data_IF_182479271210
#
_entry.id   IF_182479271210
#
_cell.length_a   1.000
_cell.length_b   1.000
_cell.length_c   1.000
_cell.angle_alpha   90.00
_cell.angle_beta   90.00
_cell.angle_gamma   90.00
#
_symmetry.space_group_name_H-M   'P 1'
#
loop_
_entity.id
_entity.type
_entity.pdbx_description
1 polymer ?
#
# COMPACT_ATOMS: atom_id res chain seq x y z
N UNK A 1 -56.31 41.48 -6.71
CA UNK A 1 -54.98 40.99 -7.26
C UNK A 1 -54.87 39.96 -7.97
N UNK A 2 -55.07 40.39 -9.65
CA UNK A 2 -55.28 39.81 -10.80
C UNK A 2 -54.47 39.01 -11.04
N UNK A 3 -54.52 37.51 -10.90
CA UNK A 3 -53.18 36.85 -11.19
C UNK A 3 -53.53 36.91 -12.95
N UNK A 4 -52.21 37.41 -13.21
CA UNK A 4 -51.80 37.79 -14.55
C UNK A 4 -51.16 36.68 -14.69
N UNK A 5 -51.83 35.32 -15.67
CA UNK A 5 -50.93 33.98 -15.61
C UNK A 5 -50.19 34.50 -16.77
N UNK A 6 -48.77 33.83 -16.33
CA UNK A 6 -47.22 33.82 -17.24
C UNK A 6 -47.29 33.82 -18.55
N UNK A 7 -48.42 33.17 -19.10
CA UNK A 7 -48.83 32.14 -20.48
C UNK A 7 -49.92 32.70 -21.82
N UNK A 8 -49.63 33.46 -22.23
CA UNK A 8 -50.12 33.95 -23.29
C UNK A 8 -51.57 33.11 -23.71
N UNK A 9 -52.61 34.17 -23.04
CA UNK A 9 -53.93 33.59 -23.86
C UNK A 9 -53.85 32.64 -25.51
N UNK A 10 -53.36 33.14 -26.06
CA UNK A 10 -52.91 31.97 -27.45
C UNK A 10 -52.50 30.43 -27.09
N UNK A 11 -51.28 31.06 -26.25
CA UNK A 11 -50.53 29.60 -25.73
C UNK A 11 -51.85 28.63 -24.99
N UNK A 12 -52.69 29.10 -24.23
CA UNK A 12 -53.69 28.41 -22.84
C UNK A 12 -54.44 27.60 -24.31
N UNK A 13 -55.03 28.18 -25.12
CA UNK A 13 -56.20 28.54 -26.31
C UNK A 13 -55.72 27.23 -27.05
N UNK A 14 -54.10 27.18 -27.11
CA UNK A 14 -53.86 26.02 -28.09
C UNK A 14 -53.30 24.46 -27.50
N UNK A 15 -52.80 24.60 -26.09
CA UNK A 15 -52.82 23.34 -25.04
C UNK A 15 -54.61 23.04 -24.97
N UNK A 16 -54.87 23.73 -24.71
CA UNK A 16 -56.56 23.17 -24.73
C UNK A 16 -56.95 22.36 -25.83
N UNK A 17 -56.74 23.26 -27.37
CA UNK A 17 -57.10 22.17 -28.69
C UNK A 17 -56.08 20.98 -28.12
N UNK A 18 -55.32 21.26 -28.20
CA UNK A 18 -54.36 19.69 -28.01
C UNK A 18 -54.70 18.78 -27.39
N UNK A 19 -55.71 19.03 -26.05
CA UNK A 19 -55.82 18.05 -25.00
C UNK A 19 -57.14 17.40 -25.32
N UNK A 20 -58.26 18.33 -26.72
CA UNK A 20 -59.52 17.86 -26.92
C UNK A 20 -58.93 16.59 -28.28
N UNK A 21 -58.13 16.91 -29.51
CA UNK A 21 -57.01 15.70 -30.07
C UNK A 21 -57.11 14.96 -29.44
N UNK A 22 -56.26 14.79 -28.42
CA UNK A 22 -55.22 13.67 -27.75
C UNK A 22 -56.47 12.78 -27.24
N UNK A 23 -57.33 13.11 -26.76
CA UNK A 23 -59.14 12.45 -26.18
C UNK A 23 -59.51 11.52 -27.35
N UNK A 24 -59.70 12.31 -28.81
CA UNK A 24 -60.55 11.87 -29.97
C UNK A 24 -59.08 10.31 -30.25
N UNK A 25 -58.14 10.84 -30.28
CA UNK A 25 -57.27 9.89 -30.56
C UNK A 25 -57.01 8.77 -29.87
N UNK A 26 -56.87 8.72 -28.27
CA UNK A 26 -57.18 7.18 -27.83
C UNK A 26 -58.25 6.55 -28.25
N UNK A 27 -59.17 7.24 -29.05
CA UNK A 27 -60.23 5.95 -29.63
C UNK A 27 -60.11 5.60 -31.09
N UNK A 28 -58.57 6.16 -31.43
CA UNK A 28 -58.52 6.42 -32.88
C UNK A 28 -57.06 4.85 -32.85
N UNK A 29 -56.35 4.75 -31.98
CA UNK A 29 -55.24 3.79 -31.60
C UNK A 29 -55.58 2.38 -31.35
N UNK A 30 -56.69 2.16 -31.00
CA UNK A 30 -57.50 1.00 -30.94
C UNK A 30 -57.45 0.41 -32.42
N UNK A 31 -56.17 -0.08 -32.66
CA UNK A 31 -56.42 -1.14 -33.96
C UNK A 31 -57.12 -2.59 -33.51
N UNK A 32 -58.62 -2.45 -33.30
CA UNK A 32 -59.23 -4.22 -33.55
C UNK A 32 -58.99 -4.24 -34.70
N UNK A 33 -58.54 -5.49 -35.08
CA UNK A 33 -58.45 -6.23 -36.57
C UNK A 33 -59.78 -6.53 -36.75
N UNK A 34 -59.79 -5.75 -38.11
CA UNK A 34 -61.22 -6.32 -39.11
C UNK A 34 -61.11 -7.82 -38.99
N UNK A 35 -62.14 -8.23 -39.74
CA UNK A 35 -62.52 -9.86 -39.18
C UNK A 35 -62.08 -10.48 -40.29
N UNK A 36 -61.34 -9.82 -41.93
CA UNK A 36 -60.39 -10.57 -43.08
C UNK A 36 -59.29 -10.24 -43.00
N UNK A 37 -58.91 -9.78 -41.97
CA UNK A 37 -57.26 -9.12 -41.51
C UNK A 37 -56.37 -10.34 -40.89
N UNK A 38 -55.27 -10.87 -41.08
CA UNK A 38 -54.37 -11.39 -40.36
C UNK A 38 -53.64 -10.46 -39.50
N UNK A 39 -53.21 -11.01 -37.70
CA UNK A 39 -52.35 -10.03 -36.94
C UNK A 39 -51.39 -9.52 -37.76
N UNK A 40 -50.32 -10.38 -38.19
CA UNK A 40 -49.43 -9.79 -39.17
C UNK A 40 -49.63 -8.76 -39.79
N UNK A 41 -50.35 -8.68 -40.99
CA UNK A 41 -50.62 -8.17 -42.15
C UNK A 41 -51.06 -6.46 -41.37
N UNK A 42 -51.75 -6.39 -40.10
CA UNK A 42 -51.89 -5.43 -39.32
C UNK A 42 -50.90 -4.71 -38.66
N UNK A 43 -50.02 -5.68 -38.06
CA UNK A 43 -48.59 -4.73 -37.61
C UNK A 43 -47.56 -4.60 -38.50
N UNK A 44 -47.25 -5.31 -39.57
CA UNK A 44 -46.16 -4.59 -40.76
C UNK A 44 -46.89 -3.33 -40.83
N UNK A 45 -48.13 -3.14 -41.12
CA UNK A 45 -48.66 -2.01 -41.85
C UNK A 45 -48.59 -0.83 -40.89
N UNK A 46 -48.66 -1.36 -39.84
CA UNK A 46 -48.54 -0.20 -38.62
C UNK A 46 -47.31 0.25 -38.13
N UNK A 47 -45.98 -0.56 -38.34
CA UNK A 47 -44.55 -0.10 -38.62
C UNK A 47 -44.49 0.50 -39.74
N UNK A 48 -44.76 0.19 -41.01
CA UNK A 48 -44.70 1.02 -42.08
C UNK A 48 -44.93 2.09 -41.93
N UNK A 49 -46.70 2.33 -41.91
CA UNK A 49 -47.06 3.80 -41.63
C UNK A 49 -46.05 4.71 -40.47
N UNK A 50 -45.59 4.17 -39.25
CA UNK A 50 -44.70 4.71 -38.73
C UNK A 50 -43.52 5.42 -39.16
N UNK A 51 -42.89 4.23 -39.68
CA UNK A 51 -41.32 4.32 -40.52
C UNK A 51 -41.58 5.69 -41.18
N UNK A 52 -43.04 5.74 -41.85
CA UNK A 52 -43.17 6.75 -43.09
C UNK A 52 -43.42 8.30 -41.85
N UNK A 53 -44.09 8.20 -41.16
CA UNK A 53 -44.29 9.76 -40.20
C UNK A 53 -42.85 9.82 -39.82
N UNK A 54 -42.47 8.90 -39.23
CA UNK A 54 -40.70 9.59 -38.51
C UNK A 54 -40.07 10.23 -39.81
N UNK A 55 -39.90 9.17 -41.23
CA UNK A 55 -38.89 10.03 -42.35
C UNK A 55 -39.31 11.39 -42.93
N UNK A 56 -40.75 11.65 -42.50
CA UNK A 56 -41.28 12.95 -42.81
C UNK A 56 -40.66 14.03 -41.75
N UNK A 57 -41.04 13.93 -40.10
CA UNK A 57 -40.34 14.61 -39.56
C UNK A 57 -39.20 14.78 -39.19
N UNK A 58 -38.09 14.00 -39.77
CA UNK A 58 -36.73 13.82 -40.18
C UNK A 58 -36.75 14.78 -40.68
N UNK A 59 -37.01 14.76 -41.85
CA UNK A 59 -36.73 15.69 -43.34
C UNK A 59 -37.66 17.54 -42.84
N UNK A 60 -38.79 17.46 -41.72
CA UNK A 60 -38.75 18.43 -41.27
C UNK A 60 -38.18 19.35 -40.45
N UNK A 61 -37.77 18.15 -39.52
CA UNK A 61 -36.58 18.41 -38.67
C UNK A 61 -35.00 19.52 -39.76
N UNK A 62 -34.65 18.81 -40.41
CA UNK A 62 -33.38 18.83 -41.34
C UNK A 62 -34.02 20.38 -42.16
N UNK A 63 -35.14 20.55 -42.27
CA UNK A 63 -34.92 21.82 -43.09
C UNK A 63 -35.77 22.90 -42.43
N UNK A 64 -35.81 22.83 -40.96
CA UNK A 64 -36.15 24.33 -40.14
C UNK A 64 -34.54 23.92 -39.59
N UNK A 65 -33.63 23.50 -39.46
CA UNK A 65 -32.09 23.08 -39.34
C UNK A 65 -31.52 23.87 -40.09
N UNK A 66 -31.72 23.62 -41.56
CA UNK A 66 -30.95 24.60 -42.53
C UNK A 66 -31.56 25.96 -42.57
N UNK A 67 -33.23 26.09 -42.36
CA UNK A 67 -33.68 27.44 -42.25
C UNK A 67 -32.95 28.34 -41.09
N UNK A 68 -33.25 27.87 -40.16
CA UNK A 68 -32.16 28.59 -39.06
C UNK A 68 -30.57 28.93 -38.90
N UNK A 69 -30.05 28.00 -39.72
CA UNK A 69 -28.93 27.97 -39.78
C UNK A 69 -28.25 29.20 -40.93
N UNK A 70 -29.02 29.22 -41.73
CA UNK A 70 -29.13 30.25 -43.00
C UNK A 70 -29.36 31.68 -41.84
N UNK A 71 -30.46 31.07 -41.41
CA UNK A 71 -30.73 32.54 -40.42
C UNK A 71 -29.76 33.31 -40.16
N UNK A 72 -28.94 32.52 -39.02
CA UNK A 72 -27.85 32.44 -38.16
C UNK A 72 -26.75 33.34 -39.30
N UNK A 73 -26.51 32.65 -40.48
CA UNK A 73 -25.71 32.84 -40.85
C UNK A 73 -25.86 34.37 -42.31
N UNK A 74 -27.46 34.25 -42.13
CA UNK A 74 -27.31 36.08 -42.87
C UNK A 74 -27.24 36.71 -41.57
N UNK A 75 -28.05 36.81 -40.23
CA UNK A 75 -27.31 37.73 -38.49
C UNK A 75 -25.91 38.14 -39.27
N UNK A 76 -24.84 36.62 -38.95
CA UNK A 76 -23.57 37.54 -38.68
C UNK A 76 -23.28 37.85 -39.99
N UNK A 77 -24.13 37.95 -41.31
CA UNK A 77 -23.38 38.45 -42.18
C UNK A 77 -23.40 39.97 -42.34
N UNK A 78 -24.74 40.56 -41.48
CA UNK A 78 -25.38 41.75 -40.91
C UNK A 78 -24.50 42.27 -40.32
N UNK A 79 -24.17 41.88 -39.23
CA UNK A 79 -23.00 42.03 -38.29
C UNK A 79 -21.59 42.71 -38.41
N UNK A 80 -21.30 41.71 -39.52
CA UNK A 80 -19.92 42.27 -40.08
C UNK A 80 -20.01 42.85 -41.23
N UNK A 81 -20.97 43.53 -41.79
CA UNK A 81 -21.47 44.81 -42.24
C UNK A 81 -21.77 45.99 -41.66
N UNK A 82 -22.07 46.11 -40.46
CA UNK A 82 -22.35 46.88 -39.61
C UNK A 82 -21.23 47.32 -38.45
N UNK A 83 -20.64 46.29 -38.31
CA UNK A 83 -19.02 46.58 -37.85
C UNK A 83 -17.80 47.24 -39.09
N UNK A 84 -17.99 47.53 -40.16
CA UNK A 84 -17.60 47.62 -41.51
C UNK A 84 -17.91 48.99 -41.78
N UNK A 85 -18.93 49.51 -41.16
CA UNK A 85 -19.84 51.03 -41.04
C UNK A 85 -19.90 51.80 -39.87
N UNK A 86 -19.69 51.81 -39.24
CA UNK A 86 -19.81 53.02 -37.49
C UNK A 86 -18.60 52.63 -36.96
N UNK A 87 -18.34 53.75 -36.76
CA UNK A 87 -17.14 54.26 -35.56
C UNK A 87 -18.19 53.88 -34.20
N UNK A 88 -17.31 52.34 -33.37
CA UNK A 88 -17.98 52.30 -32.18
C UNK A 88 -16.90 52.07 -31.60
N UNK A 89 -17.07 53.18 -30.11
CA UNK A 89 -16.53 52.75 -28.67
C UNK A 89 -16.72 51.10 -28.01
N UNK A 90 -15.26 50.51 -27.45
CA UNK A 90 -15.55 48.91 -26.74
C UNK A 90 -17.11 48.94 -26.17
N UNK A 91 -16.93 49.82 -25.08
CA UNK A 91 -18.21 50.10 -24.20
C UNK A 91 -19.72 49.87 -24.84
N UNK A 92 -19.97 50.95 -25.90
CA UNK A 92 -21.15 51.13 -26.26
C UNK A 92 -21.70 49.98 -27.41
N UNK A 93 -20.80 48.67 -28.04
CA UNK A 93 -20.91 47.46 -28.48
C UNK A 93 -21.08 46.75 -27.26
N UNK A 94 -20.73 46.30 -26.35
CA UNK A 94 -21.46 45.50 -25.26
C UNK A 94 -22.56 45.84 -24.76
N UNK A 95 -23.06 47.08 -24.58
CA UNK A 95 -24.07 47.21 -23.95
C UNK A 95 -24.83 47.20 -25.14
N UNK A 96 -25.23 47.53 -26.47
CA UNK A 96 -25.74 46.73 -26.97
C UNK A 96 -25.88 45.44 -27.33
N UNK A 97 -24.90 44.40 -27.08
CA UNK A 97 -24.89 42.58 -27.47
C UNK A 97 -25.31 42.86 -26.23
N UNK A 98 -25.34 42.87 -24.99
CA UNK A 98 -25.82 42.50 -23.67
C UNK A 98 -27.71 42.76 -23.79
N UNK A 99 -27.77 44.37 -24.46
CA UNK A 99 -29.90 44.64 -24.54
C UNK A 99 -29.80 43.26 -25.88
N UNK A 100 -29.36 43.46 -26.84
CA UNK A 100 -29.96 41.94 -27.85
C UNK A 100 -30.13 40.81 -27.32
N UNK A 101 -28.81 40.53 -26.40
CA UNK A 101 -28.64 39.08 -25.64
C UNK A 101 -30.30 38.97 -24.87
N UNK A 102 -30.53 39.93 -24.00
CA UNK A 102 -31.61 39.60 -23.33
C UNK A 102 -33.07 39.79 -24.47
N UNK A 103 -33.20 41.08 -25.18
CA UNK A 103 -34.26 40.88 -26.08
C UNK A 103 -34.76 39.40 -26.55
N UNK A 104 -33.53 38.87 -27.31
CA UNK A 104 -33.37 37.55 -27.69
C UNK A 104 -33.21 36.38 -26.61
N UNK A 105 -33.48 36.82 -26.22
CA UNK A 105 -33.80 35.70 -24.96
C UNK A 105 -35.07 35.67 -24.32
N UNK A 106 -35.55 36.88 -23.91
CA UNK A 106 -37.39 37.21 -24.39
C UNK A 106 -38.35 36.78 -24.47
N UNK A 107 -37.96 37.09 -26.42
CA UNK A 107 -38.46 36.55 -27.86
C UNK A 107 -38.00 35.36 -27.59
N UNK A 108 -37.58 34.54 -27.53
CA UNK A 108 -37.23 33.00 -27.23
C UNK A 108 -37.84 31.99 -26.19
N UNK A 109 -38.29 32.94 -25.13
CA UNK A 109 -39.48 32.53 -24.28
C UNK A 109 -40.90 32.65 -24.68
N UNK A 110 -41.20 33.88 -25.31
CA UNK A 110 -42.27 34.43 -25.87
C UNK A 110 -43.28 33.19 -27.14
N UNK A 111 -41.80 32.67 -27.89
CA UNK A 111 -43.02 31.76 -28.78
C UNK A 111 -41.95 30.66 -28.28
N UNK A 112 -43.36 29.52 -28.68
CA UNK A 112 -42.98 28.19 -28.33
C UNK A 112 -42.38 27.32 -29.58
N UNK A 113 -41.39 26.52 -28.98
CA UNK A 113 -40.79 26.32 -30.22
C UNK A 113 -41.12 25.20 -30.93
N UNK A 114 -40.61 24.74 -32.31
CA UNK A 114 -41.16 23.91 -33.13
C UNK A 114 -41.74 22.69 -31.82
N UNK A 115 -43.05 21.66 -31.89
CA UNK A 115 -43.23 20.48 -30.92
C UNK A 115 -43.81 19.65 -32.07
N UNK A 116 -42.96 18.25 -32.43
CA UNK A 116 -43.71 17.53 -33.23
C UNK A 116 -44.91 17.14 -33.07
N UNK A 117 -46.42 17.23 -33.74
CA UNK A 117 -47.51 16.94 -33.84
C UNK A 117 -47.42 15.36 -32.98
N UNK A 118 -48.61 15.61 -32.19
CA UNK A 118 -48.75 14.04 -31.11
C UNK A 118 -48.84 13.12 -32.16
N UNK A 119 -49.39 13.21 -33.36
CA UNK A 119 -49.19 11.79 -33.66
C UNK A 119 -48.05 11.35 -34.42
N UNK A 120 -46.98 12.35 -34.19
CA UNK A 120 -45.28 12.25 -34.77
C UNK A 120 -45.06 11.02 -34.00
N UNK A 121 -44.33 9.80 -35.29
CA UNK A 121 -43.41 9.00 -34.75
C UNK A 121 -42.06 9.14 -33.97
N UNK A 122 -41.94 10.28 -34.34
CA UNK A 122 -40.67 10.61 -33.11
C UNK A 122 -40.75 10.56 -32.05
N UNK A 123 -42.19 11.10 -31.34
CA UNK A 123 -42.46 11.06 -29.53
C UNK A 123 -42.53 9.51 -29.32
N UNK A 124 -43.01 8.84 -30.05
CA UNK A 124 -42.75 7.17 -29.35
C UNK A 124 -41.90 6.84 -29.17
N UNK A 125 -40.29 7.25 -30.46
CA UNK A 125 -39.04 7.05 -30.21
C UNK A 125 -38.94 7.44 -29.08
N UNK A 126 -38.89 8.86 -29.08
CA UNK A 126 -38.69 9.71 -28.04
C UNK A 126 -38.97 8.89 -26.16
N UNK A 127 -40.07 8.39 -26.02
CA UNK A 127 -40.59 7.97 -24.99
C UNK A 127 -40.16 6.41 -24.67
N UNK A 128 -39.54 5.67 -25.91
CA UNK A 128 -38.71 4.75 -25.88
C UNK A 128 -37.70 4.45 -25.45
N UNK A 129 -36.98 5.60 -26.13
CA UNK A 129 -35.38 6.17 -25.73
C UNK A 129 -35.51 6.53 -24.03
N UNK A 130 -36.00 7.07 -23.76
CA UNK A 130 -35.97 7.48 -22.48
C UNK A 130 -36.29 6.88 -21.08
N UNK A 131 -37.38 5.73 -21.74
CA UNK A 131 -37.74 4.29 -21.14
C UNK A 131 -36.60 3.85 -21.12
N UNK A 132 -35.49 3.16 -21.93
CA UNK A 132 -34.57 2.49 -22.45
C UNK A 132 -33.38 2.83 -21.45
N UNK A 133 -33.15 3.96 -21.33
CA UNK A 133 -32.52 4.72 -20.66
C UNK A 133 -32.66 4.73 -18.94
N UNK A 134 -33.62 4.66 -18.50
CA UNK A 134 -33.95 4.41 -17.20
C UNK A 134 -33.92 3.38 -17.18
N UNK A 135 -34.61 2.04 -17.38
CA UNK A 135 -34.37 0.97 -17.36
C UNK A 135 -32.72 0.63 -17.52
N UNK A 136 -32.05 1.15 -18.08
CA UNK A 136 -30.20 0.65 -18.14
C UNK A 136 -29.72 1.91 -17.08
N UNK A 137 -30.35 2.50 -16.53
CA UNK A 137 -29.74 3.45 -15.40
C UNK A 137 -30.43 3.05 -14.11
N UNK A 138 -31.45 2.35 -14.09
CA UNK A 138 -32.25 1.48 -12.74
C UNK A 138 -30.99 -0.22 -12.40
N UNK A 139 -30.80 -0.96 -14.10
CA UNK A 139 -29.84 -1.95 -13.98
C UNK A 139 -28.57 -1.75 -13.08
N UNK A 140 -27.79 -0.52 -13.54
CA UNK A 140 -26.67 0.08 -12.89
C UNK A 140 -27.04 0.06 -11.39
N UNK A 141 -28.22 0.85 -11.01
CA UNK A 141 -28.44 0.96 -9.41
C UNK A 141 -28.90 -0.24 -8.82
N UNK A 142 -29.21 -1.32 -9.15
CA UNK A 142 -29.56 -2.53 -8.69
C UNK A 142 -28.86 -3.14 -8.63
N UNK A 143 -27.83 -3.12 -9.35
CA UNK A 143 -26.44 -4.11 -9.45
C UNK A 143 -25.05 -3.21 -8.09
N UNK A 144 -25.07 -2.21 -7.90
CA UNK A 144 -24.47 -1.46 -7.10
C UNK A 144 -25.13 -1.24 -5.64
N UNK A 145 -26.74 -1.29 -5.69
CA UNK A 145 -27.67 -1.67 -4.55
C UNK A 145 -26.92 -2.78 -3.59
N UNK A 146 -27.07 -4.18 -4.97
CA UNK A 146 -26.74 -5.42 -4.75
C UNK A 146 -25.45 -5.60 -4.07
N UNK A 147 -24.03 -4.83 -4.63
CA UNK A 147 -22.56 -4.93 -3.74
C UNK A 147 -22.86 -3.85 -2.30
N UNK A 148 -23.60 -2.89 -2.25
CA UNK A 148 -23.53 -2.30 -1.22
C UNK A 148 -24.18 -3.20 0.01
N UNK A 149 -25.45 -3.84 -0.39
CA UNK A 149 -25.52 -4.83 0.33
C UNK A 149 -24.86 -6.42 0.81
N UNK A 150 -24.54 -6.54 -0.14
CA UNK A 150 -23.21 -7.90 0.44
C UNK A 150 -21.97 -7.42 1.22
N UNK A 151 -21.57 -5.63 0.71
CA UNK A 151 -20.94 -5.29 2.08
C UNK A 151 -21.26 -5.21 3.43
N UNK A 152 -22.57 -4.50 3.07
CA UNK A 152 -22.95 -4.29 4.75
C UNK A 152 -23.02 -5.78 5.31
N UNK A 153 -23.30 -6.94 4.37
CA UNK A 153 -23.64 -8.46 5.04
C UNK A 153 -22.65 -8.81 5.89
N UNK A 154 -21.13 -8.76 4.88
CA UNK A 154 -20.00 -8.81 5.01
C UNK A 154 -19.29 -8.02 6.68
N UNK A 155 -19.67 -6.87 6.92
CA UNK A 155 -19.63 -6.44 7.56
C UNK A 155 -20.52 -6.63 9.29
N UNK A 156 -21.88 -7.06 8.97
CA UNK A 156 -22.62 -7.39 9.91
C UNK A 156 -22.42 -8.81 10.54
N UNK A 157 -21.69 -9.80 9.45
CA UNK A 157 -21.12 -11.31 10.14
C UNK A 157 -19.74 -10.61 10.79
N UNK A 158 -18.77 -10.07 10.14
CA UNK A 158 -18.01 -9.48 11.02
C UNK A 158 -18.18 -9.33 12.63
N UNK A 159 -19.16 -8.25 12.75
CA UNK A 159 -19.44 -7.83 14.12
C UNK A 159 -20.17 -8.73 14.55
N UNK A 160 -20.93 -9.64 14.36
CA UNK A 160 -21.55 -10.72 15.28
C UNK A 160 -20.49 -11.61 15.42
N UNK A 161 -19.52 -12.01 14.57
CA UNK A 161 -18.40 -12.64 15.46
C UNK A 161 -17.67 -11.85 16.70
N UNK A 162 -17.33 -10.48 16.46
CA UNK A 162 -16.94 -10.03 17.55
C UNK A 162 -17.32 -10.01 18.61
N UNK A 163 -19.03 -9.77 18.72
CA UNK A 163 -19.99 -9.75 19.88
C UNK A 163 -19.83 -11.38 20.79
N UNK A 164 -19.96 -12.45 19.47
CA UNK A 164 -19.27 -13.66 20.21
C UNK A 164 -18.55 -13.97 20.86
N UNK A 165 -17.35 -13.38 20.18
CA UNK A 165 -16.21 -13.62 20.89
C UNK A 165 -16.24 -12.56 21.82
N UNK A 166 -16.85 -11.57 22.70
CA UNK A 166 -16.28 -10.72 23.47
C UNK A 166 -17.47 -11.70 24.46
N UNK A 167 -18.64 -11.97 23.94
CA UNK A 167 -19.56 -12.79 24.80
C UNK A 167 -18.70 -14.31 25.48
N UNK A 168 -17.97 -14.88 24.87
CA UNK A 168 -16.97 -15.57 25.12
C UNK A 168 -15.76 -15.14 26.29
N UNK A 169 -15.28 -14.27 26.35
CA UNK A 169 -14.47 -13.71 27.19
C UNK A 169 -14.67 -13.27 28.28
N UNK A 170 -15.96 -12.70 28.23
CA UNK A 170 -17.05 -12.07 29.45
C UNK A 170 -17.47 -13.41 30.43
N UNK A 171 -17.61 -14.77 29.66
CA UNK A 171 -17.89 -15.57 30.59
C UNK A 171 -16.68 -16.24 31.08
N UNK A 172 -15.49 -16.25 30.42
CA UNK A 172 -14.24 -16.51 30.75
C UNK A 172 -13.70 -15.63 32.36
N UNK A 173 -13.66 -14.22 31.99
CA UNK A 173 -13.42 -13.58 32.86
C UNK A 173 -14.11 -13.63 34.06
N UNK A 174 -15.96 -13.51 33.75
CA UNK A 174 -16.28 -14.07 35.22
C UNK A 174 -16.26 -15.81 35.93
N UNK A 175 -15.94 -16.36 34.83
CA UNK A 175 -14.97 -17.82 35.37
C UNK A 175 -13.65 -17.47 36.40
N UNK A 176 -13.58 -16.84 36.10
CA UNK A 176 -11.66 -16.31 36.65
C UNK A 176 -12.21 -15.56 37.65
N UNK A 177 -13.39 -14.74 37.96
CA UNK A 177 -13.42 -13.85 39.08
C UNK A 177 -13.94 -14.63 40.27
N UNK A 178 -15.03 -15.77 39.38
CA UNK A 178 -15.63 -16.67 40.72
C UNK A 178 -14.49 -17.80 41.22
N UNK A 179 -13.01 -17.76 40.36
CA UNK A 179 -12.07 -18.86 40.60
C UNK A 179 -11.56 -17.90 41.57
N UNK A 180 -11.40 -16.61 41.57
CA UNK A 180 -10.37 -15.36 42.08
C UNK A 180 -11.10 -15.35 43.77
N UNK A 181 -12.43 -14.84 43.45
CA UNK A 181 -13.60 -14.67 45.48
C UNK A 181 -13.39 -16.20 45.83
N UNK A 182 -13.43 -17.15 45.26
CA UNK A 182 -13.54 -18.58 45.44
C UNK A 182 -12.56 -18.61 46.27
N UNK A 183 -10.88 -18.62 45.75
CA UNK A 183 -9.51 -19.02 46.48
C UNK A 183 -9.61 -17.53 47.67
N UNK A 184 -9.76 -16.62 47.31
CA UNK A 184 -9.57 -14.96 48.04
C UNK A 184 -10.38 -15.44 49.53
N UNK A 185 -11.62 -16.58 49.53
CA UNK A 185 -12.17 -17.12 50.78
C UNK A 185 -11.38 -18.44 51.09
N UNK A 186 -10.67 -18.86 50.58
CA UNK A 186 -9.46 -20.19 51.06
C UNK A 186 -8.28 -19.55 51.34
N UNK A 187 -7.60 -18.43 50.72
CA UNK A 187 -6.37 -17.83 50.49
C UNK A 187 -5.86 -17.66 51.79
N UNK A 188 -3.88 -18.06 52.00
CA UNK A 188 -3.71 -17.43 52.92
C UNK A 188 -3.11 -15.92 53.10
N UNK A 189 -2.72 -15.32 53.39
CA UNK A 189 -2.58 -13.86 53.76
C UNK A 189 -1.92 -13.58 52.60
N UNK A 190 -2.59 -12.18 51.82
CA UNK A 190 -1.51 -11.40 50.84
C UNK A 190 -0.06 -11.72 50.92
N UNK A 191 0.72 -11.02 52.33
CA UNK A 191 1.94 -11.12 52.61
C UNK A 191 2.58 -12.52 52.18
N UNK A 192 2.05 -13.41 52.27
CA UNK A 192 2.70 -15.00 51.84
C UNK A 192 2.73 -15.44 50.38
N UNK A 193 1.44 -14.86 49.42
CA UNK A 193 1.93 -14.98 48.14
C UNK A 193 3.13 -14.14 47.58
N UNK A 194 3.31 -12.78 47.78
CA UNK A 194 4.47 -11.94 47.53
C UNK A 194 5.26 -12.51 47.57
N UNK A 195 5.75 -13.21 48.89
CA UNK A 195 6.83 -13.71 49.55
C UNK A 195 6.94 -14.75 48.07
N UNK A 196 6.33 -15.55 48.03
CA UNK A 196 6.01 -16.57 47.08
C UNK A 196 6.31 -16.28 45.77
N UNK A 197 5.99 -15.09 45.70
CA UNK A 197 6.73 -14.66 44.15
C UNK A 197 7.99 -14.17 43.94
N UNK A 198 8.13 -13.57 44.94
CA UNK A 198 9.96 -13.22 44.87
C UNK A 198 10.72 -13.97 45.94
N UNK A 199 10.23 -15.15 45.94
CA UNK A 199 11.38 -16.12 45.90
C UNK A 199 11.14 -17.26 44.92
N UNK A 200 10.21 -17.40 43.99
CA UNK A 200 10.24 -17.82 42.75
C UNK A 200 10.91 -17.15 41.49
N UNK A 201 10.95 -15.46 42.11
CA UNK A 201 11.97 -14.70 40.91
C UNK A 201 13.45 -14.59 41.46
N UNK A 202 13.49 -14.74 42.65
CA UNK A 202 14.92 -15.08 42.96
C UNK A 202 15.34 -16.53 42.66
N UNK A 203 14.51 -17.35 42.95
CA UNK A 203 15.07 -18.88 42.60
C UNK A 203 15.23 -18.84 40.66
N UNK A 204 14.83 -18.25 39.70
CA UNK A 204 15.04 -17.81 38.31
C UNK A 204 15.96 -17.33 38.41
N UNK A 205 16.51 -15.78 39.02
CA UNK A 205 17.57 -14.82 38.65
C UNK A 205 18.81 -16.02 39.48
N UNK A 206 18.58 -16.66 40.17
CA UNK A 206 20.07 -17.29 40.69
C UNK A 206 20.09 -18.33 39.28
N UNK A 207 19.17 -19.11 39.02
CA UNK A 207 19.70 -20.48 38.33
C UNK A 207 20.06 -19.99 36.24
N UNK A 208 19.58 -18.36 36.22
CA UNK A 208 20.01 -17.52 35.56
C UNK A 208 21.39 -17.11 35.37
N UNK A 209 21.77 -17.02 36.48
CA UNK A 209 23.05 -16.36 36.97
C UNK A 209 23.76 -17.26 36.77
N UNK A 210 23.69 -18.67 37.33
CA UNK A 210 24.52 -19.96 37.23
C UNK A 210 24.79 -20.20 36.09
N UNK A 211 23.58 -20.34 35.40
CA UNK A 211 23.58 -21.20 33.76
C UNK A 211 24.50 -20.08 32.89
N UNK A 212 24.34 -18.54 33.27
CA UNK A 212 25.42 -17.85 32.61
C UNK A 212 26.91 -17.65 32.99
N UNK A 213 27.09 -17.94 34.36
CA UNK A 213 28.51 -18.20 34.48
C UNK A 213 29.06 -19.36 34.25
N UNK A 214 28.49 -20.55 34.11
CA UNK A 214 29.08 -21.43 33.55
C UNK A 214 29.15 -21.36 32.22
N UNK A 215 28.00 -21.00 31.47
CA UNK A 215 28.90 -20.66 29.88
C UNK A 215 29.57 -19.74 29.77
N UNK A 216 29.68 -18.99 30.56
CA UNK A 216 31.09 -17.49 30.11
C UNK A 216 32.37 -18.68 30.72
N UNK A 217 32.07 -19.63 31.60
CA UNK A 217 33.31 -20.65 31.98
C UNK A 217 33.74 -21.30 31.06
N UNK A 218 32.94 -22.09 30.13
CA UNK A 218 32.90 -23.13 28.93
C UNK A 218 33.44 -21.97 27.34
N UNK A 219 33.15 -21.33 27.46
CA UNK A 219 33.19 -20.14 26.37
C UNK A 219 34.50 -19.56 26.44
N UNK A 220 35.13 -19.63 27.56
CA UNK A 220 36.58 -19.01 28.21
C UNK A 220 37.52 -19.98 27.63
N UNK A 221 37.13 -21.33 28.32
CA UNK A 221 37.52 -22.78 27.94
C UNK A 221 38.06 -23.02 26.20
N UNK A 222 36.91 -23.13 25.56
CA UNK A 222 36.60 -23.13 24.16
C UNK A 222 37.75 -22.12 23.54
N UNK A 223 38.01 -20.74 23.93
CA UNK A 223 38.22 -19.96 23.35
C UNK A 223 39.97 -19.77 23.50
N UNK A 224 40.71 -20.39 24.88
CA UNK A 224 42.03 -20.79 24.84
C UNK A 224 42.24 -22.17 24.23
N UNK A 225 41.53 -22.87 24.60
CA UNK A 225 42.03 -24.40 24.38
C UNK A 225 41.84 -24.49 22.25
N UNK A 226 41.24 -23.86 21.80
CA UNK A 226 40.95 -24.85 20.42
C UNK A 226 40.92 -22.88 19.64
N UNK A 227 40.13 -22.30 19.21
CA UNK A 227 39.84 -20.74 18.75
C UNK A 227 40.85 -19.84 18.86
N UNK A 228 41.79 -20.11 19.99
CA UNK A 228 42.92 -18.91 19.95
C UNK A 228 44.07 -19.44 19.36
N UNK A 229 44.24 -20.71 18.77
CA UNK A 229 45.57 -21.11 18.47
C UNK A 229 45.12 -20.84 16.38
N UNK A 230 44.08 -21.12 16.53
CA UNK A 230 43.28 -20.95 15.23
C UNK A 230 43.47 -18.82 14.30
N UNK A 231 43.22 -18.40 15.48
CA UNK A 231 42.93 -17.00 15.09
C UNK A 231 44.63 -16.35 15.05
N UNK A 232 44.91 -16.81 16.03
CA UNK A 232 46.40 -16.63 16.12
C UNK A 232 46.80 -16.83 14.41
N UNK A 233 46.81 -17.94 14.35
CA UNK A 233 47.32 -18.61 12.45
C UNK A 233 46.59 -17.41 11.26
N UNK A 234 45.49 -17.48 11.31
CA UNK A 234 44.78 -16.14 10.80
C UNK A 234 45.50 -15.07 10.72
N UNK A 235 45.78 -14.45 11.54
CA UNK A 235 46.52 -13.09 11.81
C UNK A 235 48.04 -13.17 11.39
N UNK A 236 48.77 -14.41 11.34
CA UNK A 236 49.79 -14.98 11.12
C UNK A 236 49.96 -14.70 9.75
N UNK A 237 48.62 -15.08 8.59
CA UNK A 237 48.73 -14.75 7.57
C UNK A 237 48.48 -16.57 7.07
N UNK A 238 48.58 -17.54 7.57
CA UNK A 238 47.89 -18.44 7.37
C UNK A 238 46.64 -18.97 7.27
N UNK A 239 45.89 -20.61 7.25
CA UNK A 239 44.33 -20.93 6.69
C UNK A 239 43.79 -19.59 7.47
N UNK A 240 42.24 -19.70 7.32
CA UNK A 240 41.37 -19.44 7.63
C UNK A 240 40.81 -19.83 8.37
N UNK A 241 40.16 -19.19 10.00
CA UNK A 241 40.02 -20.39 11.11
C UNK A 241 38.50 -21.17 10.94
N UNK A 242 38.52 -22.53 11.23
CA UNK A 242 37.19 -23.31 10.20
C UNK A 242 37.60 -23.71 9.04
N UNK A 243 38.78 -23.33 8.62
CA UNK A 243 38.65 -24.55 7.58
C UNK A 243 38.74 -26.46 7.95
N UNK A 244 39.07 -27.49 7.67
CA UNK A 244 38.84 -28.82 8.12
C UNK A 244 40.23 -28.78 8.60
N UNK A 245 40.91 -28.42 8.63
CA UNK A 245 42.34 -28.64 9.39
C UNK A 245 42.39 -28.85 10.86
N UNK A 246 43.39 -29.92 10.95
CA UNK A 246 44.24 -30.81 12.29
C UNK A 246 44.31 -29.37 12.96
N UNK A 247 44.09 -29.44 14.30
CA UNK A 247 44.93 -28.68 15.19
C UNK A 247 46.09 -28.55 15.31
N UNK A 248 46.67 -30.35 15.53
CA UNK A 248 48.33 -30.30 14.96
C UNK A 248 48.80 -29.89 13.39
N UNK A 249 48.43 -29.77 12.66
CA UNK A 249 48.29 -28.85 11.25
C UNK A 249 48.77 -27.39 11.61
N UNK A 250 47.43 -26.65 12.07
CA UNK A 250 47.37 -25.25 12.57
C UNK A 250 48.74 -24.94 13.74
N UNK A 251 49.11 -26.00 14.44
CA UNK A 251 50.35 -25.27 15.54
C UNK A 251 51.54 -25.24 14.07
N UNK A 252 51.52 -26.30 13.49
CA UNK A 252 52.75 -26.38 12.45
C UNK A 252 52.68 -25.41 11.62
N UNK A 253 51.58 -24.69 11.56
CA UNK A 253 51.27 -23.33 10.24
C UNK A 253 52.62 -22.15 11.27
N UNK A 254 51.89 -22.55 12.69
CA UNK A 254 52.52 -21.00 13.55
C UNK A 254 54.23 -21.27 13.40
N UNK A 255 54.83 -22.33 13.65
CA UNK A 255 56.08 -22.27 13.65
C UNK A 255 56.63 -22.40 12.14
N UNK A 256 56.09 -22.81 11.15
CA UNK A 256 56.29 -22.52 9.92
C UNK A 256 56.72 -20.97 9.55
N UNK A 257 55.75 -19.71 10.60
CA UNK A 257 56.63 -18.63 9.97
C UNK A 257 57.57 -18.08 10.88
N UNK A 258 58.30 -18.92 11.52
CA UNK A 258 59.15 -18.34 12.77
C UNK A 258 60.54 -19.10 12.16
N UNK A 259 60.75 -20.03 11.57
CA UNK A 259 61.70 -20.87 11.12
C UNK A 259 61.76 -20.36 9.60
N UNK A 260 62.76 -19.46 9.33
CA UNK A 260 63.70 -19.66 7.44
C UNK A 260 64.21 -20.41 8.04
N UNK A 261 63.76 -21.55 7.28
CA UNK A 261 64.68 -22.46 6.87
C UNK A 261 63.78 -23.43 5.28
N UNK A 262 64.82 -23.50 4.34
CA UNK A 262 64.75 -24.03 3.56
C UNK A 262 64.08 -25.26 2.75
N UNK A 263 62.62 -25.12 2.47
CA UNK A 263 61.64 -26.38 2.32
C UNK A 263 60.12 -25.83 1.86
N UNK A 264 60.57 -26.05 0.45
CA UNK A 264 59.24 -25.57 -0.52
C UNK A 264 58.74 -24.04 -0.47
N UNK A 265 58.94 -22.98 -1.28
CA UNK A 265 58.59 -22.11 -1.67
C UNK A 265 57.29 -22.15 -2.92
N UNK A 266 56.40 -22.16 -2.16
CA UNK A 266 55.09 -22.40 -3.51
C UNK A 266 54.86 -20.70 -3.99
N UNK A 267 54.90 -20.03 -4.67
CA UNK A 267 53.95 -18.93 -5.75
C UNK A 267 53.76 -17.98 -5.30
N UNK A 268 53.89 -17.43 -3.47
CA UNK A 268 53.40 -16.54 -3.36
C UNK A 268 54.83 -15.13 -2.80
N UNK A 269 56.10 -15.81 -3.08
CA UNK A 269 57.26 -15.46 -2.65
C UNK A 269 57.92 -14.25 -3.55
N UNK A 270 56.77 -13.63 -4.48
CA UNK A 270 57.04 -12.83 -5.80
C UNK A 270 56.84 -11.60 -5.32
N UNK A 271 55.76 -11.30 -5.02
CA UNK A 271 55.08 -10.23 -4.26
C UNK A 271 55.77 -9.27 -3.17
N UNK A 272 56.13 -10.19 -2.56
CA UNK A 272 56.74 -9.46 -0.86
C UNK A 272 58.22 -8.70 -1.00
N UNK A 273 58.43 -8.61 -2.30
CA UNK A 273 59.89 -7.82 -2.29
C UNK A 273 59.78 -6.46 -2.92
N UNK A 274 58.82 -5.75 -3.35
CA UNK A 274 58.92 -4.56 -3.07
C UNK A 274 57.74 -3.49 -2.00
N UNK A 275 57.48 -3.97 -1.42
CA UNK A 275 57.17 -2.98 -0.61
C UNK A 275 56.92 -3.59 1.50
N UNK A 276 57.32 -3.10 2.48
CA UNK A 276 57.37 -3.16 3.42
C UNK A 276 58.50 -4.20 4.32
N UNK A 277 59.26 -3.84 4.38
CA UNK A 277 60.56 -4.25 4.97
C UNK A 277 61.05 -3.49 6.73
N UNK A 278 59.87 -2.48 6.89
CA UNK A 278 60.01 -1.19 7.59
C UNK A 278 59.65 -1.23 8.96
N UNK A 279 58.71 -2.07 9.48
CA UNK A 279 57.66 -2.21 10.52
C UNK A 279 58.19 -3.16 11.17
N UNK A 280 58.79 -4.40 11.14
CA UNK A 280 58.67 -5.38 11.82
C UNK A 280 60.44 -5.12 12.69
N UNK A 281 60.98 -3.90 12.69
CA UNK A 281 62.10 -3.49 13.56
C UNK A 281 61.95 -2.72 14.72
N UNK A 282 60.70 -2.43 14.80
CA UNK A 282 60.06 -1.56 15.95
C UNK A 282 59.95 -2.54 17.05
N UNK A 283 59.23 -4.15 16.93
CA UNK A 283 59.13 -4.78 17.73
C UNK A 283 60.00 -5.92 18.43
N UNK A 284 61.16 -5.58 19.28
CA UNK A 284 61.69 -6.36 19.81
C UNK A 284 61.78 -7.70 19.80
N UNK A 285 63.31 -7.88 19.49
CA UNK A 285 63.64 -9.41 20.33
C UNK A 285 63.50 -9.87 21.71
N UNK A 286 62.84 -10.86 22.03
CA UNK A 286 63.38 -12.17 22.90
C UNK A 286 62.50 -13.38 23.16
N UNK A 287 63.82 -13.98 23.21
CA UNK A 287 64.28 -15.06 23.62
C UNK A 287 62.83 -16.20 22.47
N UNK A 288 63.68 -17.15 21.63
CA UNK A 288 62.97 -18.16 21.49
C UNK A 288 62.54 -19.66 22.51
N UNK A 289 61.81 -19.24 22.94
CA UNK A 289 60.76 -21.30 22.98
C UNK A 289 59.74 -20.55 23.53
N UNK A 290 59.30 -19.25 24.05
CA UNK A 290 58.15 -19.01 24.47
C UNK A 290 57.01 -18.30 24.23
N UNK A 291 57.20 -18.05 22.65
CA UNK A 291 56.85 -16.80 21.10
C UNK A 291 55.51 -17.62 20.81
N UNK A 292 55.34 -18.76 20.65
CA UNK A 292 54.24 -19.02 20.03
C UNK A 292 53.53 -19.71 20.58
N UNK A 293 53.08 -19.52 22.21
CA UNK A 293 52.66 -20.00 23.49
C UNK A 293 51.68 -18.41 23.67
N UNK A 294 52.23 -17.59 23.44
CA UNK A 294 52.39 -16.13 23.67
C UNK A 294 51.28 -15.79 22.93
N UNK A 295 51.78 -16.07 21.69
CA UNK A 295 50.66 -15.25 20.32
C UNK A 295 49.27 -16.11 20.25
N UNK A 296 48.84 -17.03 20.49
CA UNK A 296 47.74 -18.42 21.05
C UNK A 296 47.32 -17.63 21.85
N UNK A 297 47.76 -17.40 23.05
CA UNK A 297 46.54 -16.53 24.19
C UNK A 297 46.27 -15.30 23.79
N UNK A 298 47.16 -14.36 23.62
CA UNK A 298 46.83 -13.35 23.01
C UNK A 298 45.49 -12.85 22.12
N UNK A 299 45.59 -13.87 20.78
CA UNK A 299 44.66 -13.41 19.79
C UNK A 299 43.69 -14.60 20.82
N UNK A 300 43.32 -15.05 21.81
CA UNK A 300 42.05 -15.61 22.69
C UNK A 300 41.61 -14.62 23.34
N UNK A 301 42.71 -13.97 24.45
CA UNK A 301 42.42 -13.01 24.95
C UNK A 301 41.88 -11.59 24.23
N UNK A 302 41.93 -11.47 23.31
CA UNK A 302 41.48 -10.14 22.45
C UNK A 302 40.13 -10.41 21.44
N UNK A 303 40.18 -12.19 21.47
CA UNK A 303 38.67 -12.60 21.20
C UNK A 303 37.49 -12.28 22.02
N UNK A 304 38.12 -12.82 23.35
CA UNK A 304 37.12 -12.74 24.82
C UNK A 304 36.51 -11.50 24.70
N UNK A 305 37.33 -10.10 25.05
CA UNK A 305 37.76 -8.84 24.98
C UNK A 305 36.50 -8.47 24.56
N UNK A 306 36.81 -8.72 22.64
CA UNK A 306 36.03 -8.18 22.14
C UNK A 306 34.19 -8.91 22.15
N UNK A 307 34.37 -10.53 22.60
CA UNK A 307 33.19 -10.67 23.22
C UNK A 307 32.06 -9.84 24.20
N UNK A 308 33.53 -9.69 24.67
CA UNK A 308 32.61 -9.38 26.07
C UNK A 308 32.42 -7.65 26.12
N UNK A 309 32.80 -6.78 25.41
CA UNK A 309 32.94 -5.29 24.78
C UNK A 309 31.58 -5.21 23.94
N UNK A 310 30.84 -6.24 23.30
CA UNK A 310 30.15 -6.71 21.98
C UNK A 310 28.59 -6.34 23.48
N UNK A 311 28.80 -7.31 23.78
CA UNK A 311 27.52 -8.15 25.04
C UNK A 311 27.50 -6.93 26.11
N UNK A 312 28.81 -6.44 26.54
CA UNK A 312 28.27 -4.93 27.89
C UNK A 312 27.75 -4.19 26.60
N UNK A 313 27.96 -3.55 25.30
CA UNK A 313 27.16 -2.34 24.67
C UNK A 313 25.56 -3.01 24.63
N UNK A 314 25.67 -4.21 23.88
CA UNK A 314 24.37 -4.66 23.83
C UNK A 314 23.47 -4.48 24.91
N UNK A 315 23.68 -4.81 26.41
CA UNK A 315 23.44 -4.41 27.59
C UNK A 315 23.07 -3.37 28.19
N UNK A 316 23.58 -2.34 27.86
CA UNK A 316 23.92 -1.55 28.76
C UNK A 316 23.39 -0.10 27.64
N UNK A 317 23.19 -0.01 26.56
CA UNK A 317 22.62 0.25 25.00
C UNK A 317 21.82 -0.33 24.56
N UNK A 318 21.58 0.58 23.25
CA UNK A 318 20.54 -0.50 22.45
C UNK A 318 20.82 -1.62 21.45
N UNK A 319 20.38 -2.24 21.49
CA UNK A 319 20.74 -3.87 20.74
C UNK A 319 21.35 -3.30 19.18
N UNK A 320 21.05 -2.53 18.56
CA UNK A 320 21.62 -1.75 17.41
C UNK A 320 22.44 -0.94 17.35
N UNK A 321 23.39 -1.08 18.18
CA UNK A 321 24.19 0.21 18.55
C UNK A 321 25.55 -0.66 17.93
N UNK A 322 26.44 -0.11 17.01
CA UNK A 322 27.79 -0.52 16.25
C UNK A 322 29.05 0.34 17.21
N UNK A 323 29.98 -0.81 17.71
CA UNK A 323 31.24 -0.52 18.65
C UNK A 323 32.36 -0.46 17.32
N UNK A 324 33.18 0.47 18.17
CA UNK A 324 33.92 0.85 17.07
C UNK A 324 35.41 0.12 17.41
N UNK A 325 35.99 -0.41 16.30
CA UNK A 325 37.04 -1.28 16.43
C UNK A 325 38.05 -0.66 16.05
N UNK A 326 39.58 -0.94 16.68
CA UNK A 326 40.53 -0.64 16.85
C UNK A 326 41.67 -0.90 15.45
N UNK A 327 41.44 -2.26 15.46
CA UNK A 327 41.81 -2.65 13.76
C UNK A 327 40.87 -3.82 13.34
N UNK A 328 41.48 -3.94 12.13
CA UNK A 328 40.55 -5.33 11.09
C UNK A 328 41.18 -6.46 12.56
N UNK A 329 40.86 -6.90 12.81
CA UNK A 329 41.52 -8.35 14.07
C UNK A 329 40.76 -9.55 12.98
N UNK A 330 41.69 -10.71 13.21
CA UNK A 330 41.18 -12.01 12.97
C UNK A 330 40.11 -12.27 13.51
N UNK A 331 39.57 -11.72 14.88
CA UNK A 331 38.85 -12.16 15.93
C UNK A 331 37.53 -11.29 15.19
N UNK A 332 37.37 -10.19 14.92
CA UNK A 332 36.17 -9.68 14.27
C UNK A 332 36.45 -10.47 12.95
N UNK A 333 36.35 -10.53 12.08
CA UNK A 333 36.33 -11.22 11.33
C UNK A 333 35.56 -12.90 11.20
N UNK A 334 36.34 -13.70 12.16
CA UNK A 334 35.51 -14.85 12.65
C UNK A 334 34.24 -14.56 13.10
N UNK A 335 33.90 -13.41 13.90
CA UNK A 335 32.42 -13.00 14.33
C UNK A 335 31.50 -13.07 13.74
N UNK A 336 32.09 -12.00 13.17
CA UNK A 336 31.11 -11.74 11.35
C UNK A 336 30.74 -13.08 10.52
N UNK A 337 31.37 -13.82 10.31
CA UNK A 337 31.53 -15.16 9.62
C UNK A 337 30.87 -16.03 10.19
N UNK A 338 31.27 -16.33 11.05
CA UNK A 338 30.20 -17.19 12.37
C UNK A 338 28.38 -16.89 12.60
N UNK A 339 28.69 -15.79 11.89
CA UNK A 339 27.26 -15.38 11.97
C UNK A 339 26.47 -14.57 13.45
N UNK A 340 27.54 -14.18 14.20
CA UNK A 340 28.02 -13.97 15.69
C UNK A 340 27.37 -12.43 15.51
N UNK A 341 28.07 -12.11 14.78
CA UNK A 341 28.11 -10.40 14.47
C UNK A 341 27.89 -10.08 13.24
N UNK A 342 27.78 -8.41 13.17
CA UNK A 342 27.92 -8.22 11.87
C UNK A 342 28.64 -6.98 12.02
N UNK A 343 29.10 -6.63 10.28
CA UNK A 343 29.33 -5.08 9.98
C UNK A 343 28.68 -4.13 9.95
N UNK A 344 29.07 -2.89 10.04
CA UNK A 344 28.46 -1.47 9.35
C UNK A 344 28.94 -1.52 7.79
N UNK A 345 27.55 -1.47 7.15
CA UNK A 345 27.62 -1.26 5.61
C UNK A 345 28.66 -0.77 4.91
N UNK A 346 28.93 0.71 5.42
CA UNK A 346 29.77 1.40 5.12
C UNK A 346 30.82 1.64 5.70
N UNK A 347 31.43 0.84 6.94
CA UNK A 347 32.22 1.15 7.79
C UNK A 347 32.75 -0.19 8.46
N UNK A 348 34.03 -0.49 7.94
CA UNK A 348 34.39 -1.89 8.11
C UNK A 348 34.96 -1.92 9.77
N UNK A 349 35.39 -0.76 10.02
CA UNK A 349 35.66 -0.34 12.03
C UNK A 349 34.48 -0.45 12.35
N UNK A 350 33.38 -0.81 11.97
CA UNK A 350 31.96 -0.46 13.17
C UNK A 350 31.37 -2.08 13.24
N UNK A 351 31.38 -3.29 14.25
CA UNK A 351 30.88 -4.39 14.64
C UNK A 351 29.72 -4.43 15.41
N UNK A 352 29.13 -4.69 15.44
CA UNK A 352 27.36 -4.80 16.20
C UNK A 352 27.30 -6.59 16.64
N UNK A 353 26.53 -7.13 18.09
CA UNK A 353 26.22 -8.38 18.15
C UNK A 353 24.95 -8.23 17.13
N UNK A 354 24.55 -9.66 16.90
CA UNK A 354 23.54 -9.99 16.15
C UNK A 354 22.43 -10.05 17.73
N UNK A 355 21.27 -9.64 17.65
CA UNK A 355 20.00 -9.65 18.74
C UNK A 355 20.14 -11.55 18.49
N UNK A 356 19.99 -12.27 19.82
CA UNK A 356 19.97 -13.41 20.05
C UNK A 356 18.65 -13.46 21.23
N UNK A 357 18.00 -11.89 21.37
CA UNK A 357 16.83 -11.87 22.73
C UNK A 357 16.16 -11.45 22.61
N UNK A 358 15.66 -10.84 21.30
CA UNK A 358 14.69 -10.32 20.84
C UNK A 358 13.74 -11.67 20.75
N UNK A 359 12.95 -11.46 21.36
CA UNK A 359 11.73 -12.21 20.92
C UNK A 359 10.73 -11.37 19.70
N UNK A 360 10.84 -13.06 18.82
CA UNK A 360 10.22 -12.16 17.38
C UNK A 360 9.00 -11.92 18.06
N UNK A 361 8.18 -10.99 17.87
CA UNK A 361 6.98 -10.40 17.58
C UNK A 361 6.76 -10.38 16.37
N UNK A 362 6.54 -11.61 16.20
CA UNK A 362 5.62 -12.34 14.28
C UNK A 362 6.10 -11.26 13.41
N UNK A 363 6.69 -11.58 12.46
CA UNK A 363 6.34 -11.50 10.93
C UNK A 363 5.18 -11.49 10.36
N UNK A 364 4.18 -10.38 10.67
CA UNK A 364 3.06 -10.37 10.03
C UNK A 364 3.74 -9.64 8.48
#
# INVERSE_FOLDING_TARGET
MDYVSPVSPAVVARLQALTHSSYLHAFSINNYPRPDQSIKDTVDSAEEQHRKSVRQDIRTLDELIKKQEDAIRGLKSQIEKLHKREEATPEKIAIAKLKALKNGSESYFDELPWLPEDDSGINTLLTLRSVLKVIEANREGVTNAERELEEARKTVRRERGWVAAAQELEKELDRKIDELEGTDRQAENPKKRERKQIEAYEKQTKEMTQTSARLKRELQKFVTERLGTAVAVEEAGGPVTGSKLNMVELKSYLAIGEEGGPGRKTKVAKAKERGQKRLDDIWGNQDEEGASIRHEKKAGEELLELIEKLVNTMLHDDPHIYTRLTRESAASRYLVRSFVATLHPKDALRIRLLDFGGKMEGGS
#
